data_IF_904177765854
#
_entry.id   IF_904177765854
#
_cell.length_a   1.000
_cell.length_b   1.000
_cell.length_c   1.000
_cell.angle_alpha   90.00
_cell.angle_beta   90.00
_cell.angle_gamma   90.00
#
_symmetry.space_group_name_H-M   'P 1'
#
loop_
_entity.id
_entity.type
_entity.pdbx_description
1 polymer ?
#
# COMPACT_ATOMS: atom_id res chain seq x y z
N UNK A 1 -25.98 -17.62 1.37
CA UNK A 1 -24.94 -17.50 0.25
C UNK A 1 -24.00 -16.10 0.83
N UNK A 2 -22.73 -15.66 0.17
CA UNK A 2 -22.44 -14.23 0.24
C UNK A 2 -23.12 -13.56 -1.08
N UNK A 3 -23.52 -14.04 -2.06
CA UNK A 3 -24.48 -13.09 -2.29
C UNK A 3 -26.01 -13.03 -2.17
N UNK A 4 -26.84 -13.63 -1.52
CA UNK A 4 -28.00 -13.80 -1.21
C UNK A 4 -27.75 -13.11 -0.18
N UNK A 5 -26.91 -12.93 0.93
CA UNK A 5 -27.11 -11.77 2.31
C UNK A 5 -26.49 -10.29 1.35
N UNK A 6 -25.94 -9.83 0.39
CA UNK A 6 -25.34 -8.82 -0.51
C UNK A 6 -27.11 -8.35 -0.92
N UNK A 7 -27.61 -9.23 -1.77
CA UNK A 7 -28.59 -8.96 -2.34
C UNK A 7 -29.79 -8.68 -1.28
N UNK A 8 -30.09 -9.58 0.12
CA UNK A 8 -30.99 -8.79 1.00
C UNK A 8 -30.82 -7.54 1.53
N UNK A 9 -29.50 -6.93 1.74
CA UNK A 9 -29.15 -5.92 1.99
C UNK A 9 -29.35 -4.92 1.03
N UNK A 10 -30.48 -4.73 0.05
CA UNK A 10 -30.29 -3.73 -1.22
C UNK A 10 -29.33 -3.31 -1.83
N UNK A 11 -28.54 -4.45 -2.01
CA UNK A 11 -27.28 -3.91 -2.75
C UNK A 11 -27.16 -4.89 -3.71
N UNK A 12 -27.86 -4.96 -5.21
CA UNK A 12 -27.27 -4.98 -5.90
C UNK A 12 -26.03 -5.00 -7.06
N UNK A 13 -25.01 -5.31 -6.11
CA UNK A 13 -24.06 -5.98 -6.42
C UNK A 13 -23.22 -7.15 -6.38
N UNK A 14 -23.33 -7.44 -8.05
CA UNK A 14 -23.03 -9.46 -8.62
C UNK A 14 -21.25 -8.54 -8.15
N UNK A 15 -21.33 -9.03 -7.19
CA UNK A 15 -19.92 -9.64 -6.47
C UNK A 15 -18.78 -10.31 -7.60
N UNK A 16 -19.66 -11.47 -8.30
CA UNK A 16 -18.91 -12.06 -9.26
C UNK A 16 -19.13 -11.32 -10.78
N UNK A 17 -19.73 -10.11 -10.47
CA UNK A 17 -19.64 -9.47 -12.16
C UNK A 17 -17.93 -8.77 -12.40
N UNK A 18 -17.69 -8.94 -13.08
CA UNK A 18 -16.17 -8.18 -13.58
C UNK A 18 -16.40 -6.52 -13.99
N UNK A 19 -15.66 -6.04 -13.14
CA UNK A 19 -15.57 -4.46 -13.50
C UNK A 19 -17.09 -3.63 -12.67
N UNK A 20 -17.97 -4.63 -12.06
CA UNK A 20 -18.96 -3.54 -11.73
C UNK A 20 -18.73 -2.39 -10.86
N UNK A 21 -17.57 -1.85 -10.10
CA UNK A 21 -16.96 -0.89 -9.62
C UNK A 21 -16.17 0.14 -10.81
N UNK A 22 -16.00 -0.22 -11.90
CA UNK A 22 -15.43 0.90 -13.15
C UNK A 22 -16.42 -0.04 -14.19
N UNK A 23 -17.67 0.92 -15.04
CA UNK A 23 -18.12 0.84 -15.74
C UNK A 23 -18.00 1.55 -16.87
N UNK A 24 -17.05 2.32 -16.54
CA UNK A 24 -16.39 3.17 -17.77
C UNK A 24 -15.16 2.21 -17.94
N UNK A 25 -14.91 1.74 -19.46
CA UNK A 25 -13.78 1.86 -20.10
C UNK A 25 -12.06 2.12 -19.68
N UNK A 26 -12.53 3.66 -20.15
CA UNK A 26 -11.73 4.99 -19.97
C UNK A 26 -11.05 4.99 -18.73
N UNK A 27 -11.80 4.96 -17.42
CA UNK A 27 -11.24 4.74 -15.96
C UNK A 27 -10.28 3.41 -15.72
N UNK A 28 -11.18 2.63 -16.21
CA UNK A 28 -10.67 1.96 -15.86
C UNK A 28 -8.75 1.49 -16.54
N UNK A 29 -8.81 1.47 -17.79
CA UNK A 29 -7.45 1.59 -18.26
C UNK A 29 -6.50 2.80 -17.73
N UNK A 30 -7.19 3.82 -17.52
CA UNK A 30 -6.25 5.08 -16.84
C UNK A 30 -5.95 4.71 -15.68
N UNK A 31 -6.50 4.09 -14.69
CA UNK A 31 -6.31 3.42 -13.24
C UNK A 31 -5.18 2.04 -13.53
N UNK A 32 -5.94 1.28 -14.39
CA UNK A 32 -4.34 0.79 -14.78
C UNK A 32 -3.01 0.99 -15.21
N UNK A 33 -2.61 1.73 -15.60
CA UNK A 33 -1.47 2.87 -16.22
C UNK A 33 -1.38 3.36 -14.98
N UNK A 34 -1.84 3.88 -14.54
CA UNK A 34 -1.34 4.76 -13.34
C UNK A 34 -0.74 4.10 -11.98
N UNK A 35 -1.27 2.48 -11.95
CA UNK A 35 -1.00 1.44 -11.35
C UNK A 35 0.58 1.13 -11.78
N UNK A 36 0.25 0.88 -12.87
CA UNK A 36 1.64 0.27 -13.61
C UNK A 36 2.82 1.14 -13.65
N UNK A 37 2.79 2.29 -14.00
CA UNK A 37 3.57 3.37 -14.26
C UNK A 37 3.84 3.80 -12.82
N UNK A 38 3.23 4.15 -12.28
CA UNK A 38 3.54 4.26 -10.27
C UNK A 38 4.01 3.81 -9.80
N UNK A 39 4.03 2.18 -9.60
CA UNK A 39 4.81 1.27 -9.11
C UNK A 39 6.37 0.98 -10.21
N UNK A 40 6.14 1.27 -11.14
CA UNK A 40 7.38 1.19 -11.80
C UNK A 40 8.29 2.44 -11.59
N UNK A 41 8.00 3.45 -11.29
CA UNK A 41 8.30 4.64 -11.17
C UNK A 41 9.04 5.03 -9.54
N UNK A 42 8.82 4.08 -8.92
CA UNK A 42 9.07 4.23 -7.26
C UNK A 42 10.13 3.86 -7.22
N UNK A 43 11.44 4.79 -6.21
CA UNK A 43 12.52 4.54 -6.22
C UNK A 43 13.09 3.09 -5.92
N UNK A 44 12.41 2.82 -4.48
CA UNK A 44 12.93 1.40 -3.53
C UNK A 44 12.34 0.27 -4.35
N UNK A 45 11.69 0.34 -5.84
CA UNK A 45 11.46 -0.99 -6.31
C UNK A 45 13.14 -0.65 -7.20
N UNK A 46 12.96 0.14 -7.75
CA UNK A 46 14.17 0.47 -9.17
C UNK A 46 15.57 0.78 -8.41
N UNK A 47 15.73 0.93 -6.81
CA UNK A 47 17.30 0.53 -6.21
C UNK A 47 17.16 -1.08 -5.89
N UNK A 48 16.64 -2.30 -5.97
CA UNK A 48 16.93 -3.51 -6.27
C UNK A 48 17.74 -3.80 -7.25
N UNK A 49 17.69 -3.42 -8.44
CA UNK A 49 18.13 -3.63 -10.00
C UNK A 49 19.52 -3.28 -9.85
N UNK A 50 19.63 -1.96 -9.41
CA UNK A 50 21.16 -1.77 -9.09
C UNK A 50 21.76 -2.95 -7.88
N UNK A 51 21.46 -3.30 -6.91
CA UNK A 51 22.07 -4.17 -5.77
C UNK A 51 21.95 -5.63 -6.09
N UNK A 52 21.62 -6.21 -7.25
CA UNK A 52 21.87 -7.42 -7.69
C UNK A 52 23.01 -7.50 -9.01
N UNK A 53 23.91 -8.24 -9.09
CA UNK A 53 25.61 -8.26 -9.78
C UNK A 53 24.96 -8.54 -10.93
N UNK A 54 23.89 -9.39 -11.75
CA UNK A 54 23.63 -9.64 -12.67
C UNK A 54 22.78 -9.10 -13.15
N UNK A 55 22.44 -8.92 -14.65
CA UNK A 55 20.95 -8.49 -15.22
C UNK A 55 20.08 -10.08 -15.33
N UNK A 56 20.82 -11.32 -15.17
CA UNK A 56 19.56 -12.37 -15.19
C UNK A 56 19.65 -12.67 -13.57
N UNK A 57 20.12 -12.15 -12.50
CA UNK A 57 19.50 -12.17 -11.10
C UNK A 57 18.72 -11.91 -11.10
N UNK A 58 18.52 -10.17 -11.48
CA UNK A 58 17.34 -9.09 -11.81
C UNK A 58 16.34 -9.61 -12.40
N UNK A 59 16.55 -10.45 -13.36
CA UNK A 59 15.23 -10.73 -13.82
C UNK A 59 14.89 -12.01 -13.01
N UNK A 60 15.39 -12.84 -12.59
CA UNK A 60 14.71 -13.72 -11.63
C UNK A 60 14.49 -13.58 -10.22
N UNK A 61 14.66 -12.38 -10.07
CA UNK A 61 13.75 -11.58 -8.94
C UNK A 61 12.64 -10.95 -9.14
N UNK A 62 12.77 -10.64 -9.86
CA UNK A 62 11.72 -10.11 -10.62
C UNK A 62 10.26 -10.89 -10.55
N UNK A 63 10.94 -12.05 -11.49
CA UNK A 63 10.01 -13.22 -11.49
C UNK A 63 9.56 -14.04 -10.23
N UNK A 64 10.40 -14.22 -9.34
CA UNK A 64 9.75 -14.67 -8.33
C UNK A 64 9.03 -13.28 -7.36
N UNK A 65 9.26 -11.86 -7.16
CA UNK A 65 8.27 -11.03 -6.61
C UNK A 65 7.28 -11.20 -7.35
N UNK A 66 6.75 -11.22 -8.93
CA UNK A 66 5.22 -11.47 -9.44
C UNK A 66 4.63 -12.72 -8.78
N UNK A 67 5.80 -13.71 -8.72
CA UNK A 67 4.75 -15.19 -8.16
C UNK A 67 4.66 -15.26 -6.67
N UNK A 68 5.53 -14.43 -5.98
CA UNK A 68 4.94 -14.83 -4.84
C UNK A 68 3.77 -13.60 -4.35
N UNK A 69 3.70 -12.49 -4.84
CA UNK A 69 3.01 -11.03 -5.04
C UNK A 69 0.95 -12.05 -5.75
N UNK A 70 1.40 -12.38 -6.68
CA UNK A 70 0.27 -13.16 -7.27
C UNK A 70 -0.05 -14.16 -6.51
N UNK A 71 0.66 -15.17 -5.23
CA UNK A 71 0.36 -16.25 -4.90
C UNK A 71 -0.49 -15.20 -3.35
N UNK A 72 0.03 -14.49 -3.14
CA UNK A 72 -0.64 -13.61 -1.95
C UNK A 72 -1.97 -12.89 -2.18
N UNK A 73 -2.17 -12.63 -3.41
CA UNK A 73 -3.41 -11.79 -4.32
C UNK A 73 -5.15 -12.84 -3.50
N UNK A 74 -4.73 -14.30 -3.88
CA UNK A 74 -5.80 -15.42 -3.68
C UNK A 74 -6.26 -15.42 -1.96
N UNK A 75 -5.34 -15.09 -1.18
CA UNK A 75 -5.28 -15.02 0.27
C UNK A 75 -6.09 -13.57 0.53
N UNK A 76 -5.69 -12.45 0.18
CA UNK A 76 -6.47 -11.00 0.37
C UNK A 76 -7.73 -11.30 -0.08
N UNK A 77 -8.26 -12.00 -1.13
CA UNK A 77 -9.64 -12.12 -2.42
C UNK A 77 -10.37 -13.33 -0.64
N UNK A 78 -10.06 -13.84 -0.55
CA UNK A 78 -10.26 -15.07 0.71
C UNK A 78 -11.04 -14.11 1.84
N UNK A 79 -9.92 -13.34 2.37
CA UNK A 79 -10.10 -12.28 3.21
C UNK A 79 -11.18 -11.34 3.60
N UNK A 80 -11.13 -10.66 2.20
CA UNK A 80 -12.17 -9.82 1.57
C UNK A 80 -13.51 -10.48 2.20
N UNK A 81 -13.93 -11.48 0.94
CA UNK A 81 -15.19 -11.97 0.78
C UNK A 81 -15.38 -12.72 2.12
N UNK A 82 -14.70 -13.29 3.13
CA UNK A 82 -15.07 -14.09 3.97
C UNK A 82 -15.29 -12.93 5.36
N UNK A 83 -14.38 -11.91 5.26
CA UNK A 83 -15.26 -10.96 5.95
C UNK A 83 -16.83 -10.05 5.40
N UNK A 84 -16.84 -10.01 4.47
CA UNK A 84 -18.06 -10.01 3.81
C UNK A 84 -19.58 -10.65 4.27
N UNK A 85 -18.82 -12.22 4.08
CA UNK A 85 -19.77 -13.36 4.53
C UNK A 85 -20.05 -12.90 5.86
N UNK A 86 -19.18 -13.62 6.45
CA UNK A 86 -19.37 -13.52 8.05
C UNK A 86 -19.74 -12.31 8.71
N UNK A 87 -19.03 -10.92 8.67
CA UNK A 87 -19.50 -9.98 9.75
C UNK A 87 -20.65 -8.85 8.75
N UNK A 88 -20.42 -8.70 7.38
CA UNK A 88 -21.32 -8.49 6.89
C UNK A 88 -20.86 -6.97 6.18
N UNK A 89 -21.29 -6.53 5.22
CA UNK A 89 -21.25 -5.36 4.68
C UNK A 89 -21.33 -3.85 5.15
N UNK A 90 -22.35 -3.82 5.81
CA UNK A 90 -23.13 -2.89 6.35
C UNK A 90 -22.09 -2.49 7.59
N UNK A 91 -22.00 -3.83 8.78
CA UNK A 91 -21.10 -3.86 9.68
C UNK A 91 -19.93 -3.18 9.35
N UNK A 92 -18.92 -3.55 8.50
CA UNK A 92 -17.53 -3.14 8.53
C UNK A 92 -17.92 -1.63 8.00
N UNK A 93 -18.93 -0.97 7.04
CA UNK A 93 -18.51 0.31 6.71
C UNK A 93 -18.96 1.06 8.01
N UNK A 94 -19.84 0.76 8.87
CA UNK A 94 -19.95 1.39 10.17
C UNK A 94 -18.89 1.06 11.12
N UNK A 95 -17.67 0.62 10.98
CA UNK A 95 -16.66 0.44 11.60
C UNK A 95 -15.96 1.65 11.34
N UNK A 96 -15.14 2.27 12.94
CA UNK A 96 -14.05 3.17 12.67
C UNK A 96 -13.04 3.10 11.21
N UNK A 97 -12.99 3.27 10.49
CA UNK A 97 -11.76 2.91 9.50
C UNK A 97 -12.44 2.33 7.85
N UNK A 98 -13.81 1.81 8.05
CA UNK A 98 -14.78 1.53 6.88
C UNK A 98 -13.87 0.36 6.21
N UNK A 99 -14.13 -0.16 5.29
CA UNK A 99 -13.70 -1.02 4.51
C UNK A 99 -12.38 -1.83 5.04
N UNK A 100 -11.37 -0.67 5.14
CA UNK A 100 -10.09 -0.99 5.72
C UNK A 100 -9.99 -1.88 7.02
N UNK A 101 -10.97 -1.44 8.18
CA UNK A 101 -11.62 -2.62 9.06
C UNK A 101 -12.09 -4.17 8.74
N UNK A 102 -11.96 -4.54 7.63
CA UNK A 102 -12.77 -5.74 7.14
C UNK A 102 -11.51 -6.68 7.41
N UNK A 103 -10.10 -6.90 7.54
CA UNK A 103 -9.49 -8.12 8.22
C UNK A 103 -9.52 -7.96 9.84
N UNK A 104 -9.18 -6.64 10.37
CA UNK A 104 -9.68 -6.92 11.88
C UNK A 104 -11.12 -7.58 12.18
N UNK A 105 -12.14 -7.14 11.66
CA UNK A 105 -13.64 -7.55 12.03
C UNK A 105 -13.65 -9.25 11.73
N UNK A 106 -13.08 -9.23 10.56
CA UNK A 106 -13.00 -11.03 10.54
C UNK A 106 -12.15 -11.80 11.64
N UNK A 107 -11.08 -10.88 12.05
CA UNK A 107 -10.22 -11.93 13.00
C UNK A 107 -10.62 -11.36 14.24
N UNK A 108 -11.93 -10.55 14.34
CA UNK A 108 -12.35 -10.77 15.71
C UNK A 108 -13.34 -11.40 15.79
N UNK A 109 -14.22 -11.91 14.52
CA UNK A 109 -15.15 -12.75 14.73
C UNK A 109 -15.14 -14.27 14.88
N UNK A 110 -13.48 -14.35 14.16
CA UNK A 110 -13.30 -15.46 13.83
C UNK A 110 -12.39 -16.14 16.04
N UNK A 111 -12.03 -15.34 16.07
CA UNK A 111 -11.11 -15.59 17.45
C UNK A 111 -10.84 -14.49 18.34
N UNK A 112 -11.75 -13.72 18.79
CA UNK A 112 -11.90 -12.88 19.13
C UNK A 112 -10.83 -12.02 19.46
N UNK A 113 -11.00 -10.69 20.59
CA UNK A 113 -9.82 -9.88 21.09
C UNK A 113 -8.49 -10.13 20.80
N UNK A 114 -8.28 -11.35 21.06
CA UNK A 114 -6.75 -11.93 21.22
C UNK A 114 -6.49 -11.84 19.90
N UNK A 115 -6.97 -12.74 18.58
CA UNK A 115 -6.71 -12.77 17.44
C UNK A 115 -7.04 -11.65 16.19
N UNK A 116 -7.53 -10.64 16.75
CA UNK A 116 -7.94 -9.17 16.53
C UNK A 116 -6.27 -8.50 16.69
N UNK A 117 -6.16 -8.36 17.97
CA UNK A 117 -5.03 -7.89 18.73
C UNK A 117 -3.71 -8.21 17.95
N UNK A 118 -3.80 -9.40 17.35
CA UNK A 118 -2.40 -9.80 16.94
C UNK A 118 -2.83 -9.26 15.11
N UNK A 119 -3.21 -9.48 14.19
CA UNK A 119 -3.73 -9.02 13.13
C UNK A 119 -3.27 -7.54 13.35
N UNK A 120 -3.87 -6.90 14.19
CA UNK A 120 -3.73 -5.09 14.27
C UNK A 120 -2.50 -4.94 14.68
N UNK A 121 -1.93 -5.98 15.09
CA UNK A 121 -0.43 -5.41 15.46
C UNK A 121 0.21 -5.71 14.58
N UNK A 122 -0.05 -6.74 13.61
CA UNK A 122 1.02 -6.93 12.17
C UNK A 122 0.92 -5.97 11.44
N UNK A 123 -0.25 -5.75 11.03
CA UNK A 123 -0.81 -4.34 10.11
C UNK A 123 0.05 -3.71 10.38
N UNK A 124 -0.44 -2.51 12.00
CA UNK A 124 0.72 -1.55 12.41
C UNK A 124 1.95 -1.93 12.28
N UNK A 125 2.52 -3.18 12.37
CA UNK A 125 4.14 -3.22 12.12
C UNK A 125 4.10 -3.09 10.99
N UNK A 126 3.62 -3.43 9.92
CA UNK A 126 3.83 -3.61 8.30
C UNK A 126 3.69 -2.01 7.87
N UNK A 127 2.81 -1.37 8.38
CA UNK A 127 2.53 0.46 7.86
C UNK A 127 3.77 1.16 8.05
N UNK A 128 4.00 0.51 9.94
CA UNK A 128 5.79 1.43 10.29
C UNK A 128 6.45 0.85 9.25
N UNK A 129 6.96 -0.18 8.88
CA UNK A 129 8.49 -0.73 8.30
C UNK A 129 8.21 0.01 6.50
N UNK A 130 6.68 -0.34 6.07
CA UNK A 130 6.62 1.01 4.68
C UNK A 130 6.71 1.97 4.58
N UNK A 131 6.38 2.64 5.93
CA UNK A 131 6.21 4.21 5.39
C UNK A 131 7.82 4.92 6.08
N UNK A 132 8.79 4.09 7.07
CA UNK A 132 9.64 4.05 7.42
C UNK A 132 10.76 3.67 6.08
N UNK A 133 10.79 3.08 5.35
CA UNK A 133 11.13 2.97 4.04
C UNK A 133 11.60 3.73 2.63
N UNK A 134 9.98 4.25 2.55
CA UNK A 134 9.47 5.25 1.78
C UNK A 134 9.98 6.74 2.13
N UNK A 135 9.90 6.83 3.49
CA UNK A 135 10.48 8.47 4.09
C UNK A 135 12.46 8.22 3.79
N UNK A 136 12.74 7.18 4.60
CA UNK A 136 14.30 7.10 3.80
C UNK A 136 14.70 7.54 2.36
N UNK A 137 14.04 6.36 1.97
CA UNK A 137 14.29 6.79 0.11
C UNK A 137 13.82 7.81 -0.16
N UNK A 138 13.05 8.53 -0.31
CA UNK A 138 12.74 10.04 -0.24
C UNK A 138 13.57 10.76 0.15
N UNK A 139 14.19 10.82 0.99
CA UNK A 139 15.00 11.59 1.77
C UNK A 139 16.40 11.31 0.76
N UNK A 140 16.92 10.15 0.74
CA UNK A 140 17.99 10.29 0.27
C UNK A 140 18.18 10.72 -1.10
N UNK A 141 17.09 10.22 -1.91
CA UNK A 141 16.66 10.92 -3.35
C UNK A 141 17.38 12.35 -3.33
N UNK A 142 16.06 12.81 -2.50
CA UNK A 142 16.55 14.41 -2.44
C UNK A 142 18.14 15.05 -1.92
N UNK A 143 18.41 14.37 -0.78
CA UNK A 143 19.79 14.95 -0.73
C UNK A 143 21.13 14.99 -2.02
N UNK A 144 20.74 13.38 -2.07
CA UNK A 144 21.72 13.14 -3.28
C UNK A 144 21.56 13.51 -4.97
N UNK A 145 20.41 13.99 -5.03
CA UNK A 145 19.72 13.90 -6.47
C UNK A 145 19.74 15.65 -6.66
N UNK A 146 19.09 16.64 -4.99
CA UNK A 146 18.82 17.58 -5.33
C UNK A 146 19.74 18.27 -5.15
N UNK A 147 19.71 18.24 -3.37
CA UNK A 147 21.26 18.98 -2.72
C UNK A 147 22.41 18.81 -3.58
N UNK A 148 22.91 17.78 -3.69
CA UNK A 148 24.59 17.16 -4.32
C UNK A 148 24.50 17.18 -5.49
N UNK A 149 23.75 17.07 -6.55
CA UNK A 149 24.13 16.97 -7.80
C UNK A 149 23.16 18.25 -8.43
N UNK A 150 22.43 18.99 -7.98
CA UNK A 150 22.04 20.33 -8.71
C UNK A 150 22.39 21.14 -7.82
N UNK A 151 22.46 21.44 -6.13
CA UNK A 151 22.70 22.40 -5.78
C UNK A 151 24.45 22.41 -5.17
N UNK A 152 24.85 21.17 -5.72
CA UNK A 152 26.33 21.44 -5.25
C UNK A 152 27.64 20.84 -6.11
N UNK A 153 26.62 20.96 -7.32
CA UNK A 153 27.90 20.11 -8.48
C UNK A 153 28.40 18.68 -8.02
N UNK A 154 27.67 17.96 -7.51
CA UNK A 154 28.55 16.54 -7.50
C UNK A 154 29.38 16.83 -6.32
N UNK A 155 29.69 18.12 -5.58
CA UNK A 155 30.84 18.55 -4.82
C UNK A 155 30.37 18.17 -3.02
N UNK A 156 29.35 17.58 -3.12
CA UNK A 156 28.54 17.56 -1.44
C UNK A 156 29.44 17.23 -0.72
N UNK A 157 29.90 17.35 0.67
CA UNK A 157 30.94 16.14 1.33
C UNK A 157 29.67 15.10 1.82
N UNK A 158 30.35 13.93 2.15
CA UNK A 158 29.18 12.98 2.67
C UNK A 158 28.46 13.17 4.15
N UNK A 159 28.88 13.97 5.14
CA UNK A 159 28.74 14.53 6.02
C UNK A 159 27.38 15.19 6.11
N UNK A 160 27.42 16.38 4.59
CA UNK A 160 26.52 17.50 4.53
C UNK A 160 25.19 16.96 3.45
N UNK A 161 25.49 15.62 3.20
CA UNK A 161 24.30 14.98 2.22
C UNK A 161 23.87 14.04 3.32
N UNK A 162 24.02 13.33 4.78
CA UNK A 162 23.20 12.49 5.70
C UNK A 162 22.76 13.55 6.21
N UNK A 163 23.43 15.03 6.87
CA UNK A 163 22.94 16.03 7.38
C UNK A 163 21.09 15.86 6.73
N UNK A 164 21.56 16.91 5.18
CA UNK A 164 20.47 16.68 4.48
C UNK A 164 19.08 15.85 4.45
N UNK A 165 19.84 14.48 4.57
CA UNK A 165 18.64 13.31 4.37
C UNK A 165 17.88 13.57 5.16
N UNK A 166 18.51 13.72 7.06
CA UNK A 166 17.99 13.58 8.22
C UNK A 166 17.44 14.29 8.06
N UNK A 167 17.10 16.16 7.80
CA UNK A 167 16.47 17.04 8.03
C UNK A 167 14.99 17.06 6.93
N UNK A 168 15.32 16.45 5.86
CA UNK A 168 13.96 16.14 4.69
C UNK A 168 13.41 15.25 5.03
N UNK A 169 13.96 13.95 6.07
CA UNK A 169 12.96 12.77 6.70
C UNK A 169 12.39 13.90 7.64
N UNK A 170 12.44 14.30 8.46
CA UNK A 170 11.56 15.43 9.76
C UNK A 170 11.14 15.99 8.62
N UNK A 171 11.57 16.48 7.48
CA UNK A 171 10.44 17.15 6.84
C UNK A 171 9.40 16.72 6.41
N UNK A 172 9.77 15.48 5.32
CA UNK A 172 8.68 14.68 4.65
C UNK A 172 7.48 13.94 6.35
N UNK A 173 7.84 13.67 7.50
CA UNK A 173 7.16 12.97 8.60
C UNK A 173 6.59 14.85 8.93
N UNK A 174 6.68 15.75 8.66
CA UNK A 174 5.76 16.63 9.52
C UNK A 174 4.80 17.04 8.25
N UNK A 175 4.94 16.76 6.73
CA UNK A 175 3.86 17.15 5.61
C UNK A 175 3.33 15.74 5.92
N UNK A 176 3.38 14.06 6.21
CA UNK A 176 2.97 13.57 5.78
C UNK A 176 1.84 13.39 7.24
N UNK A 177 1.93 14.15 7.93
CA UNK A 177 1.67 14.00 9.38
C UNK A 177 0.25 14.99 9.43
N UNK A 178 0.63 15.97 8.65
CA UNK A 178 -0.32 17.21 8.65
C UNK A 178 -1.52 16.99 6.98
N UNK A 179 -0.42 15.92 6.23
CA UNK A 179 -1.46 15.53 4.88
C UNK A 179 -2.93 14.52 5.03
N UNK A 180 -2.32 13.62 6.55
CA UNK A 180 -3.02 12.73 6.92
C UNK A 180 -4.39 13.11 7.72
N UNK A 181 -4.29 14.77 8.57
CA UNK A 181 -5.35 15.32 9.16
C UNK A 181 -6.20 15.46 8.06
N UNK A 182 -5.44 16.28 6.93
CA UNK A 182 -6.48 17.36 6.19
C UNK A 182 -6.93 15.80 5.02
N UNK A 183 -6.65 14.70 4.89
CA UNK A 183 -7.07 13.51 3.83
C UNK A 183 -7.62 12.79 5.23
N UNK A 184 -8.05 12.93 6.23
CA UNK A 184 -8.96 12.16 6.97
C UNK A 184 -10.12 11.87 6.24
N UNK A 185 -10.50 10.49 6.29
CA UNK A 185 -11.93 10.06 5.82
C UNK A 185 -11.81 9.94 4.21
N UNK A 186 -10.66 10.24 3.23
CA UNK A 186 -10.54 9.56 1.71
C UNK A 186 -10.06 8.74 1.84
N UNK A 187 -10.66 7.83 1.27
CA UNK A 187 -10.15 6.64 0.73
C UNK A 187 -9.86 6.76 -0.66
N UNK A 188 -8.37 6.47 -0.58
CA UNK A 188 -7.71 6.70 -2.00
C UNK A 188 -7.29 5.61 -2.73
#
# INVERSE_FOLDING_TARGET
NAMEKAASDGHEVNLLAPMERYKDPLALVSLGLALVLGASGLPHVLMRFYTVPTAKEARRSVTWAIGLIGAFYPFTMALGYGAAWLVGPEAIKNMPGGANAAAPALAYHLGGTILMAVIAGVAFATILAVVAGLTITASASFAHDIYNSVLKDGKAAPEQEVKVARLTSVTIGLVAIVGSVVANGQNV
#
